data_IF_386056392887
#
_entry.id   IF_386056392887
#
_cell.length_a   1.000
_cell.length_b   1.000
_cell.length_c   1.000
_cell.angle_alpha   90.00
_cell.angle_beta   90.00
_cell.angle_gamma   90.00
#
_symmetry.space_group_name_H-M   'P 1'
#
loop_
_entity.id
_entity.type
_entity.pdbx_description
1 polymer ?
#
# COMPACT_ATOMS: atom_id res chain seq x y z
N UNK A 1 -69.37 -1.92 -67.48
CA UNK A 1 -70.38 -3.33 -67.09
C UNK A 1 -70.32 -3.08 -65.37
N UNK A 2 -71.70 -2.93 -65.13
CA UNK A 2 -71.59 -3.12 -63.33
C UNK A 2 -70.98 -3.82 -62.81
N UNK A 3 -71.09 -3.76 -61.06
CA UNK A 3 -71.72 -3.29 -60.17
C UNK A 3 -71.74 -5.20 -59.26
N UNK A 4 -71.57 -5.71 -58.14
CA UNK A 4 -72.17 -5.25 -57.25
C UNK A 4 -71.09 -6.00 -55.97
N UNK A 5 -71.42 -6.08 -54.39
CA UNK A 5 -71.63 -4.87 -53.35
C UNK A 5 -72.10 -5.67 -52.17
N UNK A 6 -70.78 -4.82 -51.58
CA UNK A 6 -71.24 -5.23 -49.86
C UNK A 6 -70.20 -6.11 -49.12
N UNK A 7 -70.16 -5.79 -48.06
CA UNK A 7 -70.75 -5.45 -46.40
C UNK A 7 -69.41 -4.94 -45.68
N UNK A 8 -70.02 -3.98 -44.70
CA UNK A 8 -69.36 -3.52 -43.68
C UNK A 8 -69.89 -3.25 -42.12
N UNK A 9 -68.90 -3.53 -41.42
CA UNK A 9 -69.78 -3.45 -39.86
C UNK A 9 -68.42 -3.17 -38.97
N UNK A 10 -68.16 -1.73 -38.26
CA UNK A 10 -66.68 -2.00 -36.72
C UNK A 10 -68.18 -1.91 -35.74
N UNK A 11 -67.51 -2.96 -34.99
CA UNK A 11 -67.59 -3.32 -33.29
C UNK A 11 -66.12 -2.66 -32.75
N UNK A 12 -65.14 -1.58 -31.86
CA UNK A 12 -65.88 -1.27 -30.33
C UNK A 12 -64.98 -2.23 -29.72
N UNK A 13 -64.45 -1.33 -28.70
CA UNK A 13 -63.70 -2.01 -27.52
C UNK A 13 -64.06 -1.64 -26.27
N UNK A 14 -64.52 -2.59 -25.90
CA UNK A 14 -64.56 -2.35 -24.11
C UNK A 14 -63.42 -3.47 -23.36
N UNK A 15 -62.94 -2.78 -21.74
CA UNK A 15 -62.11 -3.35 -21.76
C UNK A 15 -62.20 -4.86 -20.69
N UNK A 16 -60.96 -5.91 -20.27
CA UNK A 16 -60.99 -6.99 -19.55
C UNK A 16 -61.18 -6.94 -18.27
N UNK A 17 -61.99 -7.06 -17.35
CA UNK A 17 -62.72 -6.79 -15.99
C UNK A 17 -61.08 -7.50 -14.87
N UNK A 18 -61.13 -6.24 -13.71
CA UNK A 18 -60.01 -6.26 -12.59
C UNK A 18 -60.58 -7.06 -11.61
N UNK A 19 -60.00 -7.94 -11.41
CA UNK A 19 -60.56 -9.11 -10.05
C UNK A 19 -59.20 -9.87 -9.61
N UNK A 20 -59.47 -10.48 -8.61
CA UNK A 20 -58.20 -11.33 -7.62
C UNK A 20 -57.05 -11.22 -8.33
N UNK A 21 -56.31 -10.05 -7.53
CA UNK A 21 -54.59 -9.86 -7.40
C UNK A 21 -54.49 -10.79 -6.05
N UNK A 22 -54.85 -11.36 -6.11
CA UNK A 22 -54.33 -12.18 -4.62
C UNK A 22 -53.98 -13.96 -4.60
N UNK A 23 -54.76 -14.40 -6.28
CA UNK A 23 -54.00 -16.03 -5.75
C UNK A 23 -52.85 -16.53 -6.42
N UNK A 24 -51.89 -16.06 -6.71
CA UNK A 24 -50.93 -15.85 -7.45
C UNK A 24 -49.44 -16.19 -6.16
N UNK A 25 -49.37 -16.06 -5.02
CA UNK A 25 -48.50 -16.37 -4.37
C UNK A 25 -47.85 -17.84 -3.74
N UNK A 26 -48.78 -18.36 -4.17
CA UNK A 26 -48.81 -19.66 -4.14
C UNK A 26 -48.30 -21.34 -4.73
N UNK A 27 -47.53 -20.88 -5.86
CA UNK A 27 -46.55 -21.12 -6.69
C UNK A 27 -45.34 -21.37 -6.84
N UNK A 28 -44.60 -20.93 -5.85
CA UNK A 28 -43.12 -20.66 -6.15
C UNK A 28 -42.46 -21.36 -5.40
N UNK A 29 -41.71 -23.05 -5.27
CA UNK A 29 -40.94 -23.29 -4.29
C UNK A 29 -39.59 -23.96 -4.93
N UNK A 30 -38.13 -22.65 -4.20
CA UNK A 30 -37.35 -23.52 -4.91
C UNK A 30 -36.66 -24.45 -3.89
N UNK A 31 -36.31 -25.08 -5.05
CA UNK A 31 -35.99 -26.68 -4.58
C UNK A 31 -34.48 -26.19 -3.84
N UNK A 32 -34.43 -26.50 -2.81
CA UNK A 32 -33.17 -26.29 -1.90
C UNK A 32 -31.69 -27.82 -2.31
N UNK A 33 -30.65 -27.14 -2.84
CA UNK A 33 -29.92 -28.23 -2.96
C UNK A 33 -28.92 -28.07 -1.31
N UNK A 34 -29.43 -28.70 -0.42
CA UNK A 34 -28.63 -28.83 1.02
C UNK A 34 -27.27 -29.13 0.31
N UNK A 35 -26.13 -28.70 0.13
CA UNK A 35 -24.98 -29.07 0.00
C UNK A 35 -23.90 -27.89 0.10
N UNK A 36 -23.04 -27.86 1.30
CA UNK A 36 -21.92 -26.90 1.83
C UNK A 36 -21.07 -26.46 0.47
N UNK A 37 -21.47 -25.94 -0.43
CA UNK A 37 -20.07 -25.60 -1.27
C UNK A 37 -19.56 -24.60 -0.31
N UNK A 38 -18.31 -24.73 0.24
CA UNK A 38 -17.82 -23.77 0.44
C UNK A 38 -17.18 -22.76 -0.29
N UNK A 39 -16.80 -21.50 -0.22
CA UNK A 39 -16.71 -20.79 -0.85
C UNK A 39 -15.32 -20.90 -0.79
N UNK A 40 -14.53 -21.83 -2.02
CA UNK A 40 -13.37 -22.25 -2.02
C UNK A 40 -12.62 -21.01 -2.91
N UNK A 41 -12.07 -20.26 -1.92
CA UNK A 41 -10.69 -18.89 -2.88
C UNK A 41 -10.28 -20.06 -3.59
N UNK A 42 -10.65 -20.13 -4.98
CA UNK A 42 -9.53 -20.63 -6.28
C UNK A 42 -8.73 -19.67 -5.92
N UNK A 43 -6.89 -20.18 -5.81
CA UNK A 43 -6.21 -19.54 -6.11
C UNK A 43 -5.57 -19.05 -7.08
N UNK A 44 -6.55 -18.04 -7.40
CA UNK A 44 -5.96 -17.48 -9.37
C UNK A 44 -4.43 -17.29 -9.78
N UNK A 45 -4.30 -18.63 -10.56
CA UNK A 45 -3.12 -18.51 -10.88
C UNK A 45 -2.68 -16.84 -11.12
N UNK A 46 -1.66 -15.80 -10.76
CA UNK A 46 -1.68 -14.92 -10.80
C UNK A 46 -0.03 -14.54 -12.16
N UNK A 47 -1.06 -14.21 -13.09
CA UNK A 47 -0.57 -13.91 -14.77
C UNK A 47 -0.10 -12.89 -14.55
N UNK A 48 1.66 -12.40 -15.37
CA UNK A 48 2.05 -11.30 -15.42
C UNK A 48 2.66 -11.44 -17.03
N UNK A 49 1.55 -10.49 -17.85
CA UNK A 49 1.98 -10.38 -19.40
C UNK A 49 2.41 -11.88 -20.31
N UNK A 50 1.38 -12.82 -19.31
CA UNK A 50 0.75 -13.87 -19.93
C UNK A 50 2.10 -15.29 -19.50
N UNK A 51 2.58 -15.00 -18.33
CA UNK A 51 3.56 -15.58 -17.96
C UNK A 51 2.95 -15.69 -15.73
N UNK A 52 3.13 -17.20 -15.94
CA UNK A 52 2.41 -17.45 -14.68
C UNK A 52 3.59 -16.93 -13.41
N UNK A 53 2.99 -16.26 -12.47
CA UNK A 53 4.10 -15.90 -11.28
C UNK A 53 3.72 -17.17 -10.15
N UNK A 54 5.18 -17.26 -9.69
CA UNK A 54 4.79 -18.19 -8.39
C UNK A 54 5.25 -17.49 -7.39
N UNK A 55 4.07 -18.32 -6.19
CA UNK A 55 3.44 -17.43 -5.02
C UNK A 55 4.34 -18.14 -4.31
N UNK A 56 5.46 -17.34 -4.11
CA UNK A 56 6.36 -17.57 -2.52
C UNK A 56 5.76 -17.81 -1.40
N UNK A 57 6.13 -18.02 -0.01
CA UNK A 57 5.72 -17.35 1.46
C UNK A 57 6.57 -15.96 1.42
N UNK A 58 7.75 -16.40 0.82
CA UNK A 58 9.19 -14.94 1.03
C UNK A 58 9.90 -15.06 0.09
N UNK A 59 10.46 -13.51 -0.48
CA UNK A 59 11.34 -13.56 -1.91
C UNK A 59 12.09 -12.21 -1.44
N UNK A 60 13.20 -12.24 -2.26
CA UNK A 60 14.57 -11.33 -1.99
C UNK A 60 14.61 -10.68 -2.58
N UNK A 61 14.10 -9.08 -3.08
CA UNK A 61 14.05 -8.52 -4.06
C UNK A 61 15.06 -6.96 -4.03
N UNK A 62 16.43 -6.85 -4.51
CA UNK A 62 17.18 -6.21 -4.07
C UNK A 62 17.55 -6.21 -2.73
N UNK A 63 17.77 -6.80 -2.44
CA UNK A 63 18.43 -7.37 -1.06
C UNK A 63 17.59 -6.66 0.38
N UNK A 64 16.06 -6.52 -0.19
CA UNK A 64 15.00 -6.58 0.42
C UNK A 64 14.23 -7.77 1.24
N UNK A 65 13.89 -8.35 2.39
CA UNK A 65 12.98 -9.19 2.08
C UNK A 65 11.51 -9.11 2.30
N UNK A 66 10.96 -9.45 1.41
CA UNK A 66 9.48 -9.51 1.35
C UNK A 66 8.79 -10.96 1.82
N UNK A 67 7.82 -10.76 2.57
CA UNK A 67 6.80 -11.90 2.77
C UNK A 67 5.71 -11.63 2.31
N UNK A 68 5.06 -13.00 2.27
CA UNK A 68 3.12 -12.88 1.65
C UNK A 68 2.55 -12.59 2.60
N UNK A 69 3.15 -11.93 3.85
CA UNK A 69 2.30 -11.02 4.75
C UNK A 69 2.84 -9.57 5.01
N UNK A 70 4.04 -9.09 3.70
CA UNK A 70 4.71 -8.01 3.82
C UNK A 70 4.78 -7.12 5.94
N UNK A 71 5.47 -8.33 6.36
CA UNK A 71 5.74 -8.43 7.93
C UNK A 71 7.12 -7.72 7.67
N UNK A 72 7.63 -6.49 8.13
CA UNK A 72 9.19 -6.14 7.75
C UNK A 72 9.91 -6.85 9.33
N UNK A 73 9.60 -7.72 10.13
CA UNK A 73 10.74 -8.54 10.66
C UNK A 73 11.34 -9.26 10.39
N UNK A 74 11.25 -10.14 9.33
CA UNK A 74 12.90 -11.14 8.93
C UNK A 74 13.93 -9.79 7.76
N UNK A 75 13.28 -8.28 7.27
CA UNK A 75 13.94 -7.75 6.31
C UNK A 75 15.15 -7.02 7.76
N UNK A 76 14.09 -6.24 8.85
CA UNK A 76 14.15 -5.99 10.13
C UNK A 76 15.58 -6.38 11.33
N UNK A 77 15.40 -8.07 10.69
CA UNK A 77 16.56 -8.66 11.54
C UNK A 77 17.75 -8.39 10.59
N UNK A 78 17.79 -9.20 8.93
CA UNK A 78 18.63 -8.61 8.47
C UNK A 78 19.20 -7.50 8.06
N UNK A 79 18.16 -6.25 8.44
CA UNK A 79 19.21 -5.07 8.55
C UNK A 79 20.00 -4.81 9.49
N UNK A 80 19.14 -4.87 11.08
CA UNK A 80 20.02 -5.13 12.34
C UNK A 80 21.08 -5.75 12.39
N UNK A 81 21.16 -6.90 11.68
CA UNK A 81 22.56 -8.02 11.47
C UNK A 81 23.41 -7.33 10.91
N UNK A 82 23.19 -6.51 9.82
CA UNK A 82 24.30 -5.91 9.20
C UNK A 82 24.65 -4.58 9.64
N UNK A 83 23.83 -4.00 10.31
CA UNK A 83 24.03 -2.64 10.75
C UNK A 83 24.78 -2.64 12.60
N UNK A 84 24.81 -3.94 12.91
CA UNK A 84 25.47 -3.99 14.38
C UNK A 84 27.21 -4.37 13.66
N UNK A 85 27.20 -4.85 12.39
CA UNK A 85 28.45 -4.97 12.08
C UNK A 85 29.49 -3.74 11.31
N UNK A 86 28.25 -2.71 11.13
CA UNK A 86 28.72 -1.48 10.84
C UNK A 86 28.88 -0.63 12.13
N UNK A 87 28.43 -1.15 13.33
CA UNK A 87 28.73 0.03 14.53
C UNK A 87 30.35 -0.82 14.91
N UNK A 88 29.98 -2.13 15.00
CA UNK A 88 31.69 -2.33 15.37
C UNK A 88 33.15 -1.83 14.91
N UNK A 89 32.37 -1.59 13.35
CA UNK A 89 33.56 -0.82 12.68
C UNK A 89 33.98 0.63 13.27
N UNK A 90 32.68 1.06 13.31
CA UNK A 90 32.24 2.79 14.04
C UNK A 90 33.22 3.13 15.37
N UNK A 91 33.06 1.95 16.10
CA UNK A 91 33.72 1.94 17.12
C UNK A 91 35.21 1.87 17.02
N UNK A 92 35.90 1.11 15.91
CA UNK A 92 37.21 0.71 15.99
C UNK A 92 37.83 1.75 15.56
N UNK A 93 37.14 2.57 14.57
CA UNK A 93 37.49 3.83 14.04
C UNK A 93 37.59 5.09 15.21
N UNK A 94 36.63 5.02 15.98
CA UNK A 94 37.00 6.05 16.99
C UNK A 94 37.68 5.24 18.22
N UNK A 95 38.68 4.43 18.32
CA UNK A 95 39.21 3.84 19.04
C UNK A 95 40.49 4.00 18.84
N UNK A 96 40.82 4.39 17.56
CA UNK A 96 42.21 5.11 16.73
C UNK A 96 42.19 6.30 16.25
N UNK A 97 41.18 7.00 17.30
CA UNK A 97 41.26 8.60 17.65
C UNK A 97 40.57 9.68 16.12
N UNK A 98 40.32 8.74 15.22
CA UNK A 98 39.29 9.28 13.95
C UNK A 98 38.39 10.27 14.31
N UNK A 99 38.83 11.44 14.11
CA UNK A 99 37.80 12.54 14.73
C UNK A 99 36.10 12.94 14.07
N UNK A 100 35.71 13.50 14.87
CA UNK A 100 34.00 13.03 14.74
C UNK A 100 33.16 13.41 13.27
N UNK A 101 33.74 14.57 12.44
CA UNK A 101 33.82 14.55 11.38
C UNK A 101 33.53 13.29 10.55
N UNK A 102 34.89 12.62 10.48
CA UNK A 102 35.25 11.46 9.33
C UNK A 102 34.38 10.36 10.15
N UNK A 103 33.65 10.04 10.81
CA UNK A 103 33.43 9.29 11.99
C UNK A 103 31.30 9.36 11.70
N UNK A 104 31.01 10.55 11.55
CA UNK A 104 29.98 11.42 11.21
C UNK A 104 29.36 10.94 9.26
N UNK A 105 31.00 11.04 8.58
CA UNK A 105 31.23 10.26 7.23
C UNK A 105 31.00 9.14 7.13
N UNK A 106 31.62 8.18 8.07
CA UNK A 106 31.50 6.72 8.27
C UNK A 106 30.22 6.77 8.40
N UNK A 107 29.47 6.72 9.30
CA UNK A 107 27.98 6.74 9.79
C UNK A 107 26.80 7.02 8.15
N UNK A 108 27.38 8.01 7.96
CA UNK A 108 26.22 8.51 7.03
C UNK A 108 26.41 7.42 5.69
N UNK A 109 27.95 7.19 4.98
CA UNK A 109 27.99 6.69 3.75
C UNK A 109 28.08 4.88 4.48
N UNK A 110 28.37 4.47 5.29
CA UNK A 110 28.18 3.15 5.61
C UNK A 110 27.00 2.42 6.16
N UNK A 111 26.24 3.66 7.26
CA UNK A 111 25.32 2.86 8.46
C UNK A 111 23.99 3.11 8.27
N UNK A 112 24.24 4.42 8.13
CA UNK A 112 22.96 5.03 7.65
C UNK A 112 22.25 4.12 6.71
N UNK A 113 23.12 4.47 5.12
CA UNK A 113 23.04 3.78 3.90
C UNK A 113 22.46 2.22 4.53
N UNK A 114 22.76 1.48 5.46
CA UNK A 114 22.56 0.03 5.21
C UNK A 114 21.02 0.15 6.48
N UNK A 115 21.15 0.85 7.13
CA UNK A 115 19.77 1.12 8.20
C UNK A 115 18.47 1.30 7.13
N UNK A 116 18.85 2.57 6.29
CA UNK A 116 17.61 3.11 6.03
C UNK A 116 17.70 2.70 4.51
N UNK A 117 18.04 1.86 4.12
CA UNK A 117 18.26 1.13 2.47
C UNK A 117 16.55 0.93 2.28
N UNK A 118 15.87 1.31 0.74
CA UNK A 118 14.59 1.08 0.61
C UNK A 118 13.74 1.31 2.10
N UNK A 119 13.74 2.24 3.08
CA UNK A 119 13.02 2.41 3.95
C UNK A 119 11.70 3.12 3.16
N UNK A 120 11.65 3.75 2.72
CA UNK A 120 10.39 4.14 2.21
C UNK A 120 9.35 3.15 1.70
N UNK A 121 9.60 1.87 1.51
CA UNK A 121 8.69 0.54 1.37
C UNK A 121 8.46 0.11 2.97
N UNK A 122 9.65 -0.07 3.43
CA UNK A 122 9.04 -0.92 4.80
C UNK A 122 8.92 0.19 6.09
N UNK A 123 9.50 1.21 6.06
CA UNK A 123 9.65 2.18 7.46
C UNK A 123 8.10 2.21 7.89
N UNK A 124 6.88 2.52 7.11
CA UNK A 124 5.90 2.86 8.24
C UNK A 124 5.54 1.17 8.41
N UNK A 125 5.55 -0.06 8.01
CA UNK A 125 5.19 -1.33 8.25
C UNK A 125 5.77 -1.77 9.38
N UNK A 126 6.97 -1.15 9.99
CA UNK A 126 7.71 -2.32 10.83
C UNK A 126 6.98 -1.74 12.24
N UNK A 127 7.39 -2.87 12.91
CA UNK A 127 6.74 -3.26 14.51
C UNK A 127 6.97 -2.24 15.29
N UNK A 128 6.87 -1.30 16.24
CA UNK A 128 7.51 -1.38 17.59
C UNK A 128 8.89 -1.35 18.05
N UNK A 129 8.67 -2.82 18.30
CA UNK A 129 9.91 -3.70 19.09
C UNK A 129 10.82 -3.34 18.21
N UNK A 130 10.70 -3.34 16.83
CA UNK A 130 11.55 -3.51 15.37
C UNK A 130 12.39 -2.25 15.33
N UNK A 131 11.17 -1.35 15.12
CA UNK A 131 11.88 0.09 15.50
C UNK A 131 12.68 0.67 16.41
N UNK A 132 12.22 0.01 17.69
CA UNK A 132 13.11 0.69 18.93
C UNK A 132 14.39 0.07 19.12
N UNK A 133 14.60 -1.23 18.33
CA UNK A 133 16.02 -1.89 17.90
C UNK A 133 16.34 -1.29 17.20
N UNK A 134 16.19 -0.61 16.43
CA UNK A 134 17.12 -0.16 15.31
C UNK A 134 17.57 1.42 16.22
N UNK A 135 16.10 2.09 16.41
CA UNK A 135 16.68 3.34 17.08
C UNK A 135 17.34 3.40 18.50
N UNK A 136 17.38 1.95 18.91
CA UNK A 136 18.58 1.54 20.17
C UNK A 136 20.19 1.44 19.99
N UNK A 137 19.78 0.99 18.41
CA UNK A 137 21.50 0.69 17.49
C UNK A 137 22.12 2.29 16.98
N UNK A 138 21.01 3.39 16.12
CA UNK A 138 21.49 4.53 16.09
C UNK A 138 21.88 5.33 17.11
N UNK A 139 21.07 5.11 18.45
CA UNK A 139 21.79 6.13 19.38
C UNK A 139 23.05 5.38 20.38
N UNK A 140 23.24 4.57 19.57
CA UNK A 140 24.43 4.03 20.28
C UNK A 140 25.58 4.19 19.27
N UNK A 141 24.89 4.36 17.71
CA UNK A 141 26.21 5.21 16.99
C UNK A 141 26.62 6.36 17.33
N UNK A 142 25.48 7.26 17.53
CA UNK A 142 25.39 8.49 17.93
C UNK A 142 26.68 8.79 18.94
N UNK A 143 26.59 8.15 19.99
CA UNK A 143 27.30 8.09 21.55
C UNK A 143 28.61 7.99 20.78
N UNK A 144 29.01 7.34 19.55
CA UNK A 144 30.02 7.19 19.30
C UNK A 144 30.87 8.15 18.05
N UNK A 145 30.02 8.84 17.03
CA UNK A 145 30.29 10.12 16.98
C UNK A 145 30.20 11.22 17.54
N UNK A 146 29.35 11.91 18.59
CA UNK A 146 29.69 12.54 19.85
C UNK A 146 28.43 13.33 18.95
N UNK A 147 27.73 12.92 18.32
CA UNK A 147 26.28 14.07 17.84
C UNK A 147 24.63 13.40 18.36
N UNK A 148 23.92 13.89 18.32
CA UNK A 148 22.43 13.27 17.69
C UNK A 148 22.53 12.98 16.47
N UNK A 149 22.02 11.47 16.01
CA UNK A 149 21.50 11.23 14.87
C UNK A 149 20.04 10.96 14.90
N UNK A 150 19.31 10.92 13.35
CA UNK A 150 18.34 11.17 13.29
C UNK A 150 17.89 9.67 13.45
N UNK A 151 16.83 9.34 13.77
CA UNK A 151 15.83 8.22 14.39
C UNK A 151 15.03 7.77 12.87
N UNK A 152 14.78 6.39 13.21
CA UNK A 152 14.10 5.67 12.36
C UNK A 152 12.78 6.68 11.77
N UNK A 153 11.98 7.22 12.78
CA UNK A 153 10.85 7.46 12.19
C UNK A 153 10.99 8.76 11.33
N UNK A 154 11.76 9.92 12.30
CA UNK A 154 12.41 11.08 11.32
C UNK A 154 12.80 11.04 9.96
N UNK A 155 13.73 9.92 9.81
CA UNK A 155 14.24 9.50 8.42
C UNK A 155 13.33 8.82 7.50
N UNK A 156 12.22 8.48 8.05
CA UNK A 156 11.09 7.45 6.81
C UNK A 156 10.23 8.58 6.59
N UNK A 157 10.02 10.04 7.47
CA UNK A 157 9.04 10.51 7.13
C UNK A 157 9.46 11.19 6.06
N UNK A 158 10.73 11.88 6.18
CA UNK A 158 11.48 12.76 5.19
C UNK A 158 11.60 12.32 3.78
N UNK A 159 11.62 10.77 4.08
CA UNK A 159 12.34 10.31 2.93
C UNK A 159 10.81 9.92 2.21
N UNK A 160 9.44 9.59 2.79
CA UNK A 160 8.36 9.35 2.18
C UNK A 160 7.96 10.23 1.44
N UNK A 161 7.93 11.90 2.44
CA UNK A 161 7.44 13.31 1.97
C UNK A 161 8.21 13.40 0.45
N UNK A 162 9.84 13.25 0.72
CA UNK A 162 10.39 13.86 -0.72
C UNK A 162 10.04 12.93 -1.57
N UNK A 163 9.92 11.44 -1.43
CA UNK A 163 9.56 10.57 -2.92
C UNK A 163 8.49 10.85 -3.01
N UNK A 164 7.51 11.27 -2.33
CA UNK A 164 6.12 11.40 -2.82
C UNK A 164 6.36 12.92 -3.71
N UNK A 165 6.81 13.96 -3.38
CA UNK A 165 6.93 15.21 -4.07
C UNK A 165 7.68 14.40 -5.35
N UNK A 166 9.01 13.93 -5.47
CA UNK A 166 9.90 13.58 -6.55
C UNK A 166 8.83 12.52 -7.64
N UNK A 167 7.67 12.33 -7.35
CA UNK A 167 6.77 11.42 -7.97
C UNK A 167 5.31 12.80 -8.57
N UNK A 168 5.02 13.72 -7.81
CA UNK A 168 4.21 14.64 -8.15
C UNK A 168 5.09 15.43 -9.18
N UNK A 169 6.21 15.56 -9.20
CA UNK A 169 6.85 16.79 -9.86
C UNK A 169 7.65 16.10 -11.40
N UNK A 170 7.51 14.36 -11.42
CA UNK A 170 7.62 13.60 -12.54
C UNK A 170 7.16 12.86 -13.53
N UNK A 171 6.21 13.47 -14.48
CA UNK A 171 5.46 13.25 -15.62
C UNK A 171 5.82 11.54 -15.78
N UNK A 172 6.80 11.78 -16.42
CA UNK A 172 7.48 10.04 -16.61
C UNK A 172 7.57 9.18 -15.57
N UNK A 173 7.20 9.45 -14.42
CA UNK A 173 7.37 8.36 -13.16
C UNK A 173 6.23 7.49 -13.16
N UNK A 174 6.19 6.18 -12.99
CA UNK A 174 4.71 5.41 -13.40
C UNK A 174 3.74 5.66 -12.73
N UNK A 175 4.10 5.96 -11.34
CA UNK A 175 3.01 6.32 -10.29
C UNK A 175 2.35 7.71 -10.54
N UNK A 176 2.85 8.52 -11.57
CA UNK A 176 2.48 10.21 -11.46
C UNK A 176 1.43 10.11 -11.60
N UNK A 177 0.86 9.82 -13.06
CA UNK A 177 -0.49 9.84 -12.93
C UNK A 177 -2.05 9.23 -11.88
N UNK A 178 -1.12 8.51 -11.15
CA UNK A 178 -2.05 7.74 -10.18
C UNK A 178 -1.87 8.72 -8.54
N UNK A 179 -1.00 9.30 -8.57
CA UNK A 179 -0.79 11.02 -7.22
C UNK A 179 -1.74 12.04 -7.90
N UNK A 180 -1.75 11.88 -9.17
CA UNK A 180 -2.04 13.30 -9.31
C UNK A 180 -3.59 13.41 -9.66
N UNK A 181 -3.97 12.18 -9.96
CA UNK A 181 -5.66 11.56 -9.85
C UNK A 181 -6.31 11.95 -8.27
N UNK A 182 -5.23 12.44 -7.30
CA UNK A 182 -5.67 12.48 -6.00
C UNK A 182 -4.93 13.73 -5.32
N UNK A 183 -4.89 14.95 -6.07
CA UNK A 183 -5.06 16.18 -6.24
C UNK A 183 -6.31 16.59 -5.62
N UNK A 184 -6.62 17.13 -4.59
CA UNK A 184 -8.11 17.84 -4.22
C UNK A 184 -8.03 19.57 -5.53
N UNK A 185 -8.81 19.42 -5.91
CA UNK A 185 -9.07 20.75 -6.77
C UNK A 185 -9.73 22.23 -5.41
N UNK A 186 -10.17 21.83 -4.56
CA UNK A 186 -10.33 22.68 -3.19
C UNK A 186 -8.77 22.97 -2.31
N UNK A 187 -7.92 22.52 -2.57
CA UNK A 187 -7.01 22.32 -1.24
C UNK A 187 -5.85 21.90 -1.58
N UNK A 188 -4.48 22.63 -1.43
CA UNK A 188 -3.15 22.18 -1.93
C UNK A 188 -3.11 20.55 -0.88
N UNK A 189 -3.77 19.51 -0.54
CA UNK A 189 -3.86 18.64 -0.06
C UNK A 189 -4.21 17.02 -1.29
N UNK A 190 -3.68 16.14 -0.75
CA UNK A 190 -4.19 15.05 -1.68
C UNK A 190 -5.05 14.23 -0.74
N UNK A 191 -6.07 13.50 -1.71
CA UNK A 191 -7.00 13.19 -1.28
C UNK A 191 -6.59 10.85 -0.56
N UNK A 192 -7.03 11.11 0.28
CA UNK A 192 -6.74 9.62 1.07
C UNK A 192 -7.60 8.77 0.46
N UNK A 193 -6.85 7.82 -0.15
CA UNK A 193 -8.04 6.26 -0.85
C UNK A 193 -8.42 5.83 0.51
N UNK A 194 -9.46 5.21 0.25
CA UNK A 194 -10.39 4.68 1.38
C UNK A 194 -9.83 3.06 1.61
N UNK A 195 -9.28 2.45 2.94
CA UNK A 195 -8.53 1.03 2.78
C UNK A 195 -8.83 0.35 4.08
N UNK A 196 -9.76 -0.86 4.20
CA UNK A 196 -9.42 -1.82 5.51
C UNK A 196 -8.53 -2.47 5.68
N UNK A 197 -7.73 -2.35 5.46
CA UNK A 197 -6.69 -3.58 5.88
C UNK A 197 -5.50 -2.73 6.09
N UNK A 198 -5.24 -3.04 7.48
CA UNK A 198 -3.63 -1.72 8.30
C UNK A 198 -2.46 -2.11 7.51
N UNK A 199 -2.24 -3.08 6.77
CA UNK A 199 -1.03 -3.67 5.67
C UNK A 199 -0.83 -2.55 4.79
N UNK A 200 -2.41 -2.23 4.38
CA UNK A 200 -2.31 -1.12 3.10
C UNK A 200 -2.46 -0.17 3.61
N UNK A 201 -2.70 0.62 4.40
CA UNK A 201 -2.37 1.92 5.27
C UNK A 201 -0.67 1.72 5.70
N UNK A 202 -0.38 0.75 5.87
CA UNK A 202 0.89 1.19 6.10
C UNK A 202 2.37 1.06 4.98
N UNK A 203 1.40 0.56 3.56
CA UNK A 203 1.97 1.04 2.62
C UNK A 203 2.63 2.23 2.13
N UNK A 204 3.74 2.85 1.17
CA UNK A 204 4.76 3.43 0.66
C UNK A 204 3.21 4.86 0.21
N UNK A 205 2.04 4.37 -0.31
CA UNK A 205 1.43 6.05 -1.05
C UNK A 205 0.62 6.04 -0.02
N UNK A 206 0.07 5.35 1.11
CA UNK A 206 -0.98 5.79 2.06
C UNK A 206 -0.71 6.04 3.07
N UNK A 207 0.49 5.82 3.50
CA UNK A 207 1.62 6.49 4.67
C UNK A 207 1.94 7.93 4.09
N UNK A 208 2.74 8.31 3.04
CA UNK A 208 3.10 9.15 2.36
C UNK A 208 2.42 10.43 2.32
N UNK A 209 0.97 10.04 1.67
CA UNK A 209 0.16 11.04 1.34
C UNK A 209 -0.68 11.35 2.73
N UNK A 210 -0.69 10.14 3.89
CA UNK A 210 -0.95 11.15 5.01
C UNK A 210 -0.27 12.09 5.74
N UNK A 211 1.39 11.72 5.41
CA UNK A 211 2.50 12.20 6.06
C UNK A 211 2.71 13.82 5.33
N UNK A 212 2.47 13.91 4.06
CA UNK A 212 2.64 14.79 3.39
C UNK A 212 1.20 16.23 3.45
N UNK A 213 -0.01 15.13 3.81
CA UNK A 213 -1.15 16.29 4.34
C UNK A 213 -0.52 16.74 5.94
N UNK A 214 -0.11 16.24 6.83
CA UNK A 214 0.11 16.58 8.07
C UNK A 214 1.49 17.27 7.96
N UNK A 215 1.92 17.43 6.70
CA UNK A 215 3.10 18.35 6.67
C UNK A 215 2.99 19.79 6.10
N UNK A 216 1.79 19.70 6.29
CA UNK A 216 1.00 21.29 5.08
C UNK A 216 0.36 21.61 6.65
N UNK A 217 0.23 22.78 6.66
CA UNK A 217 -0.72 23.60 7.93
C UNK A 217 -2.18 23.82 6.91
N UNK A 218 -3.21 23.42 7.44
CA UNK A 218 -4.59 24.18 7.65
C UNK A 218 -4.63 25.60 6.83
N UNK A 219 -5.24 26.14 5.83
CA UNK A 219 -5.67 27.24 5.52
C UNK A 219 -7.03 26.72 5.29
#
# INVERSE_FOLDING_TARGET
MSSVTGLSMKQHQDPPKKENLEQQQHLYHPHHPSTSSEYIFQEGKVCISGKDVEIVPSYRFLGVQLDNKLEWSTNTDAVYKKAMSRLYFLRRLRSFSVCSRMLHMFYQSVMASTIFFAAVCWGAGIKAKDANRLNKLIKKAGSVVGCRLDNLDEVVRDRMVLKLRTIMDNPSHPLHNTVDKLRSSFSNRLLQPRCSKERYRKSFLLSAIRLYNSSKPSQ
#
